data_IF_609352457894
#
_entry.id   IF_609352457894
#
_cell.length_a   1.000
_cell.length_b   1.000
_cell.length_c   1.000
_cell.angle_alpha   90.00
_cell.angle_beta   90.00
_cell.angle_gamma   90.00
#
_symmetry.space_group_name_H-M   'P 1'
#
loop_
_entity.id
_entity.type
_entity.pdbx_description
1 polymer ?
#
# COMPACT_ATOMS: atom_id res chain seq x y z
N UNK A 1 -2.51 -14.06 -19.67
CA UNK A 1 -2.13 -12.60 -18.91
C UNK A 1 -2.62 -11.48 -19.74
N UNK A 2 -3.27 -10.54 -19.05
CA UNK A 2 -3.36 -9.30 -19.88
C UNK A 2 -2.36 -8.42 -19.68
N UNK A 3 -2.11 -7.76 -20.57
CA UNK A 3 -1.18 -6.59 -20.51
C UNK A 3 -1.51 -5.11 -20.96
N UNK A 4 -1.31 -3.85 -20.08
CA UNK A 4 -1.81 -3.01 -20.22
C UNK A 4 -0.97 -2.40 -20.98
N UNK A 5 -1.51 -0.87 -21.34
CA UNK A 5 -0.91 -0.33 -21.91
C UNK A 5 -0.05 1.36 -21.55
N UNK A 6 0.37 1.09 -20.43
CA UNK A 6 1.95 1.81 -19.58
C UNK A 6 1.35 3.34 -18.86
N UNK A 7 -0.87 2.99 -18.84
CA UNK A 7 -1.02 4.15 -17.98
C UNK A 7 -1.67 4.23 -16.65
N UNK A 8 -1.00 5.12 -15.85
CA UNK A 8 -1.42 5.06 -14.53
C UNK A 8 -2.41 5.04 -13.42
N UNK A 9 -3.03 5.64 -14.49
CA UNK A 9 -4.40 6.05 -14.14
C UNK A 9 -5.22 4.57 -13.96
N UNK A 10 -4.74 3.50 -14.93
CA UNK A 10 -5.30 2.25 -14.88
C UNK A 10 -5.04 1.69 -13.80
N UNK A 11 -4.42 2.18 -12.55
CA UNK A 11 -4.24 1.27 -11.27
C UNK A 11 -5.39 1.88 -10.01
N UNK A 12 -6.67 2.45 -10.83
CA UNK A 12 -7.81 2.38 -10.10
C UNK A 12 -8.53 1.84 -10.68
N UNK A 13 -9.64 1.20 -9.77
CA UNK A 13 -10.42 -0.46 -10.12
C UNK A 13 -11.41 0.12 -11.00
N UNK A 14 -12.05 1.18 -11.18
CA UNK A 14 -12.99 1.37 -12.33
C UNK A 14 -12.30 1.11 -13.58
N UNK A 15 -11.05 1.91 -13.44
CA UNK A 15 -10.62 2.44 -14.93
C UNK A 15 -9.56 1.27 -15.32
N UNK A 16 -9.16 0.38 -14.72
CA UNK A 16 -8.69 -1.37 -14.66
C UNK A 16 -9.65 -2.03 -15.58
N UNK A 17 -11.51 -2.37 -15.14
CA UNK A 17 -12.07 -3.04 -15.61
C UNK A 17 -12.24 -2.61 -17.08
N UNK A 18 -12.52 -0.68 -17.37
CA UNK A 18 -12.77 -0.38 -18.78
C UNK A 18 -11.42 -0.79 -19.73
N UNK A 19 -10.45 -1.20 -19.10
CA UNK A 19 -9.62 -1.50 -19.68
C UNK A 19 -9.31 -3.28 -19.93
N UNK A 20 -10.05 -3.87 -19.14
CA UNK A 20 -9.79 -5.09 -19.32
C UNK A 20 -11.34 -5.49 -20.36
N UNK A 21 -12.37 -4.26 -20.04
CA UNK A 21 -13.13 -4.72 -21.32
C UNK A 21 -12.70 -3.96 -22.53
N UNK A 22 -11.63 -3.39 -23.64
CA UNK A 22 -10.80 -3.24 -24.12
C UNK A 22 -11.67 -1.61 -24.38
N UNK A 23 -11.95 -0.81 -23.84
CA UNK A 23 -12.21 0.16 -23.79
C UNK A 23 -10.84 1.33 -23.15
N UNK A 24 -11.23 2.38 -23.63
CA UNK A 24 -10.05 3.75 -22.74
C UNK A 24 -10.60 3.76 -20.94
N UNK A 25 -8.84 3.53 -20.20
CA UNK A 25 -8.71 3.81 -19.01
C UNK A 25 -9.60 5.09 -18.30
N UNK A 26 -10.74 5.01 -18.61
CA UNK A 26 -11.33 6.32 -17.73
C UNK A 26 -11.88 5.78 -16.08
N UNK A 27 -11.99 6.58 -15.27
CA UNK A 27 -12.69 6.32 -14.30
C UNK A 27 -14.31 6.18 -14.09
N UNK A 28 -15.01 5.07 -13.83
CA UNK A 28 -16.33 5.30 -13.93
C UNK A 28 -16.57 5.84 -12.34
N UNK A 29 -18.26 6.94 -12.65
CA UNK A 29 -18.71 7.20 -11.09
C UNK A 29 -19.36 6.25 -10.66
N UNK A 30 -18.83 6.69 -9.22
CA UNK A 30 -19.78 5.32 -7.75
C UNK A 30 -20.63 5.95 -7.76
N UNK A 31 -22.28 5.76 -7.00
CA UNK A 31 -22.41 4.31 -7.79
C UNK A 31 -22.60 3.85 -8.83
N UNK A 32 -22.41 2.62 -9.52
CA UNK A 32 -22.24 1.12 -8.69
C UNK A 32 -21.56 0.88 -8.13
N UNK A 33 -21.55 0.24 -7.27
CA UNK A 33 -19.69 -0.60 -6.94
C UNK A 33 -19.68 -1.79 -7.82
N UNK A 34 -18.21 -1.85 -7.91
CA UNK A 34 -17.45 -2.92 -9.03
C UNK A 34 -18.05 -4.31 -8.35
N UNK A 35 -18.29 -4.57 -7.33
CA UNK A 35 -18.78 -6.14 -6.37
C UNK A 35 -20.15 -6.51 -6.87
N UNK A 36 -20.81 -5.02 -7.15
CA UNK A 36 -22.04 -5.67 -7.59
C UNK A 36 -21.93 -5.09 -8.99
N UNK A 37 -21.48 -4.26 -9.92
CA UNK A 37 -21.50 -4.56 -10.93
C UNK A 37 -20.39 -3.85 -11.70
N UNK A 38 -19.42 -4.76 -12.06
CA UNK A 38 -17.88 -4.84 -12.52
C UNK A 38 -17.77 -5.02 -13.89
N UNK A 39 -16.68 -5.60 -14.26
CA UNK A 39 -16.22 -6.26 -15.54
C UNK A 39 -17.42 -6.88 -16.38
N UNK A 40 -17.71 -6.79 -17.41
CA UNK A 40 -18.98 -6.64 -17.84
C UNK A 40 -20.34 -7.24 -17.71
N UNK A 41 -20.36 -5.88 -16.35
CA UNK A 41 -21.70 -5.86 -15.71
C UNK A 41 -21.84 -6.70 -14.80
N UNK A 42 -20.93 -7.81 -14.33
CA UNK A 42 -20.78 -8.87 -13.70
C UNK A 42 -20.15 -8.04 -12.29
N UNK A 43 -20.99 -9.17 -10.81
CA UNK A 43 -20.05 -8.68 -9.73
C UNK A 43 -19.09 -8.87 -9.65
N UNK A 44 -17.87 -7.84 -9.57
CA UNK A 44 -16.56 -8.25 -9.56
C UNK A 44 -15.79 -7.99 -8.20
N UNK A 45 -14.85 -8.75 -7.75
CA UNK A 45 -13.86 -8.86 -6.69
C UNK A 45 -12.70 -7.94 -7.37
N UNK A 46 -12.34 -6.72 -6.62
CA UNK A 46 -10.86 -6.39 -7.10
C UNK A 46 -10.35 -6.19 -6.11
N UNK A 47 -9.13 -6.39 -5.97
CA UNK A 47 -7.94 -6.62 -4.58
C UNK A 47 -6.69 -6.75 -5.45
N UNK A 48 -5.77 -5.62 -4.54
CA UNK A 48 -4.19 -5.63 -4.70
C UNK A 48 -3.82 -7.42 -4.54
N UNK A 49 -2.87 -7.38 -5.41
CA UNK A 49 -1.78 -8.48 -5.58
C UNK A 49 -1.55 -9.31 -4.27
N UNK A 50 -1.32 -8.30 -3.08
CA UNK A 50 -0.38 -8.42 -1.68
C UNK A 50 -1.91 -8.84 -0.85
N UNK A 51 -3.28 -9.16 -1.01
CA UNK A 51 -4.18 -8.67 -0.60
C UNK A 51 -4.36 -10.19 -1.17
N UNK A 52 -4.32 -10.67 -2.17
CA UNK A 52 -4.80 -12.10 -2.48
C UNK A 52 -3.30 -13.27 -2.42
N UNK A 53 -2.57 -12.41 -2.01
CA UNK A 53 -1.21 -13.23 -1.80
C UNK A 53 -1.24 -13.80 0.15
N UNK A 54 -1.75 -13.05 0.32
CA UNK A 54 -1.83 -13.03 2.02
C UNK A 54 -3.26 -14.37 2.34
N UNK A 55 -3.91 -14.51 1.08
CA UNK A 55 -5.27 -15.49 1.08
C UNK A 55 -5.09 -16.83 1.96
N UNK A 56 -3.68 -17.62 0.95
CA UNK A 56 -3.27 -18.85 1.16
C UNK A 56 -3.05 -19.24 2.68
N UNK A 57 -2.28 -18.28 3.22
CA UNK A 57 -1.47 -18.28 4.42
C UNK A 57 -2.70 -18.48 5.36
N UNK A 58 -3.55 -16.96 5.41
CA UNK A 58 -4.67 -17.15 6.15
C UNK A 58 -5.48 -18.23 6.24
N UNK A 59 -5.56 -19.09 5.38
CA UNK A 59 -6.92 -20.13 4.53
C UNK A 59 -5.77 -21.79 5.62
N UNK A 60 -4.35 -21.54 5.22
CA UNK A 60 -3.58 -22.63 5.82
C UNK A 60 -3.32 -22.45 7.25
N UNK A 61 -2.79 -21.56 7.78
CA UNK A 61 -2.89 -21.42 9.23
C UNK A 61 -3.74 -20.84 9.98
N UNK A 62 -4.93 -20.25 9.79
CA UNK A 62 -5.96 -19.44 10.29
C UNK A 62 -5.86 -18.28 10.46
N UNK A 63 -7.17 -17.17 10.16
CA UNK A 63 -7.28 -15.86 10.64
C UNK A 63 -6.27 -15.24 11.93
N UNK A 64 -6.38 -16.46 12.56
CA UNK A 64 -5.70 -15.44 13.97
C UNK A 64 -4.02 -15.39 13.77
N UNK A 65 -3.47 -16.63 13.23
CA UNK A 65 -2.23 -16.64 13.46
C UNK A 65 -1.85 -15.59 13.05
N UNK A 66 -2.53 -15.15 11.20
CA UNK A 66 -2.10 -13.91 10.42
C UNK A 66 -2.15 -12.65 11.60
N UNK A 67 -4.02 -12.61 12.09
CA UNK A 67 -3.49 -11.60 13.12
C UNK A 67 -3.20 -11.12 14.19
N UNK A 68 -2.04 -12.45 14.69
CA UNK A 68 -1.10 -11.85 15.67
C UNK A 68 -0.30 -11.00 15.58
N UNK A 69 0.40 -11.19 14.45
CA UNK A 69 0.89 -9.77 13.18
C UNK A 69 0.22 -8.70 13.72
N UNK A 70 1.09 -7.73 13.90
CA UNK A 70 0.93 -6.08 13.77
C UNK A 70 0.34 -5.54 14.75
N UNK A 71 -0.48 -4.53 14.52
CA UNK A 71 -1.15 -3.82 15.65
C UNK A 71 -2.20 -3.40 15.92
N UNK A 72 -2.91 -3.26 16.82
CA UNK A 72 -4.90 -2.69 16.40
C UNK A 72 -5.60 -3.17 15.61
N UNK A 73 -5.90 -2.27 14.44
CA UNK A 73 -6.42 -2.85 13.38
C UNK A 73 -5.77 -3.06 12.28
N UNK A 74 -4.49 -3.05 12.30
CA UNK A 74 -3.66 -3.01 11.09
C UNK A 74 -2.84 -4.43 11.86
N UNK A 75 -3.64 -5.66 10.92
CA UNK A 75 -3.15 -6.77 11.10
C UNK A 75 -2.24 -7.52 9.56
N UNK A 76 -1.15 -8.33 10.52
CA UNK A 76 -0.55 -8.91 9.52
C UNK A 76 0.81 -8.61 9.21
N UNK A 77 1.02 -8.61 7.85
CA UNK A 77 2.64 -7.99 7.74
C UNK A 77 2.36 -7.16 6.72
N UNK A 78 3.68 -6.15 6.49
CA UNK A 78 3.84 -5.26 5.67
C UNK A 78 4.93 -5.78 4.20
N UNK A 79 5.23 -5.79 3.43
CA UNK A 79 6.30 -5.94 2.48
C UNK A 79 6.30 -4.50 2.16
N UNK A 80 7.30 -3.84 2.92
CA UNK A 80 7.93 -2.36 2.46
C UNK A 80 9.44 -2.57 1.57
N UNK A 81 8.74 -1.47 0.37
CA UNK A 81 10.05 -1.66 -0.52
C UNK A 81 10.84 0.11 0.18
N UNK A 82 12.29 -0.41 0.17
CA UNK A 82 13.12 0.56 0.62
C UNK A 82 13.61 1.14 -1.15
N UNK A 83 13.68 2.78 -1.51
CA UNK A 83 14.09 2.50 -3.01
C UNK A 83 14.53 4.32 -2.50
N UNK A 84 14.88 4.64 -3.76
CA UNK A 84 15.56 6.22 -3.86
C UNK A 84 17.35 6.06 -3.25
N UNK A 85 17.34 7.53 -2.82
CA UNK A 85 18.94 7.47 -1.81
C UNK A 85 19.05 6.91 -1.03
N UNK A 86 19.06 5.95 -0.86
CA UNK A 86 19.03 4.47 0.20
C UNK A 86 20.12 3.56 0.12
N UNK A 87 20.94 3.21 1.33
CA UNK A 87 22.27 2.33 1.60
C UNK A 87 21.83 1.16 0.76
N UNK A 88 20.84 0.78 1.52
CA UNK A 88 20.20 -0.40 1.40
C UNK A 88 19.28 -0.83 0.78
N UNK A 89 18.70 -1.04 -0.69
CA UNK A 89 17.30 -0.50 -1.07
C UNK A 89 17.20 -2.44 -1.19
N UNK A 90 15.74 -2.54 -1.23
CA UNK A 90 15.35 -3.63 -1.48
C UNK A 90 13.91 -4.04 -1.06
N UNK A 91 13.88 -4.65 -0.84
CA UNK A 91 12.40 -5.57 0.05
C UNK A 91 12.49 -5.80 1.32
N UNK A 92 11.57 -5.70 2.52
CA UNK A 92 11.13 -6.37 3.74
C UNK A 92 10.07 -6.35 4.18
N UNK A 93 10.04 -7.56 4.67
CA UNK A 93 8.57 -7.69 5.01
C UNK A 93 8.66 -7.21 6.95
N UNK A 94 7.85 -6.80 7.43
CA UNK A 94 7.77 -7.02 8.65
C UNK A 94 6.25 -6.84 9.38
N UNK A 95 6.11 -6.96 10.38
CA UNK A 95 4.76 -6.52 10.99
C UNK A 95 4.39 -4.80 11.32
N UNK A 96 3.11 -4.80 11.28
CA UNK A 96 2.94 -3.54 11.69
C UNK A 96 3.36 -2.89 12.73
N UNK A 97 3.49 -2.12 12.94
CA UNK A 97 3.93 -1.23 13.95
C UNK A 97 5.66 -0.83 14.34
N UNK A 98 6.14 -1.27 13.43
CA UNK A 98 7.72 -0.76 12.93
C UNK A 98 7.39 1.13 13.24
N UNK A 99 8.76 1.28 13.36
CA UNK A 99 8.90 2.86 13.34
C UNK A 99 9.52 2.79 11.51
N UNK A 100 9.52 4.10 11.21
CA UNK A 100 9.75 4.83 10.15
C UNK A 100 11.59 4.91 10.20
N UNK A 101 11.84 5.23 11.53
CA UNK A 101 13.19 5.15 11.49
C UNK A 101 14.15 4.07 11.76
N UNK A 102 13.25 3.13 12.01
CA UNK A 102 13.88 1.91 12.00
C UNK A 102 14.40 1.19 10.86
N UNK A 103 12.88 1.45 10.03
CA UNK A 103 13.24 0.79 8.73
C UNK A 103 14.68 1.57 7.66
N UNK A 104 14.82 3.05 7.70
CA UNK A 104 15.33 3.53 7.30
C UNK A 104 17.04 3.55 7.75
N UNK A 105 17.32 3.38 9.26
CA UNK A 105 18.34 3.20 9.89
C UNK A 105 18.97 2.22 9.66
N UNK A 106 18.01 1.03 11.00
CA UNK A 106 18.30 -0.15 10.74
C UNK A 106 18.05 -1.49 9.42
N UNK A 107 17.71 -1.31 8.91
CA UNK A 107 17.43 -1.82 7.38
C UNK A 107 18.16 -1.35 5.84
N UNK A 108 17.46 0.20 5.95
CA UNK A 108 18.28 1.04 5.13
C UNK A 108 19.62 1.19 5.11
N UNK A 109 20.23 1.43 6.56
CA UNK A 109 21.30 1.63 6.50
C UNK A 109 21.77 3.31 6.23
N UNK A 110 20.69 4.22 6.36
CA UNK A 110 20.89 5.69 6.03
C UNK A 110 21.14 6.17 4.55
N UNK A 111 21.49 6.70 3.92
CA UNK A 111 21.26 7.41 2.86
C UNK A 111 22.79 6.47 1.77
N UNK A 112 22.30 5.70 0.91
CA UNK A 112 23.61 6.58 -0.26
C UNK A 112 24.69 6.90 -0.44
N UNK A 113 23.94 8.67 -0.70
CA UNK A 113 24.90 9.33 -0.67
C UNK A 113 25.65 9.55 0.78
N UNK A 114 25.36 9.57 2.23
CA UNK A 114 26.10 9.66 3.35
C UNK A 114 25.83 10.92 3.78
N UNK A 115 25.13 11.66 3.05
CA UNK A 115 24.17 13.34 3.53
C UNK A 115 23.21 12.64 4.11
N UNK A 116 22.92 13.36 5.03
CA UNK A 116 21.35 13.50 6.32
C UNK A 116 20.32 13.49 5.18
N UNK A 117 19.32 12.84 5.52
CA UNK A 117 18.16 12.67 4.89
C UNK A 117 17.35 13.50 5.46
N UNK A 118 16.82 14.12 4.43
CA UNK A 118 15.80 15.80 4.13
C UNK A 118 13.93 15.39 4.21
N UNK A 119 13.94 14.03 4.17
CA UNK A 119 12.18 14.05 3.72
C UNK A 119 12.54 12.44 3.36
N UNK A 120 11.29 11.87 3.26
CA UNK A 120 10.67 10.43 3.25
C UNK A 120 9.06 10.20 2.60
N UNK A 121 9.12 9.93 1.07
CA UNK A 121 7.78 9.84 0.49
C UNK A 121 6.99 8.44 1.05
N UNK A 122 6.61 7.82 1.98
CA UNK A 122 5.70 7.27 1.64
C UNK A 122 4.40 6.56 1.37
N UNK A 123 4.50 5.41 0.48
CA UNK A 123 3.23 5.30 -0.12
C UNK A 123 3.19 6.01 -1.18
N UNK A 124 4.11 5.95 -2.02
CA UNK A 124 3.47 6.47 -3.74
C UNK A 124 3.67 7.84 -3.84
N UNK A 125 3.72 8.28 -4.94
CA UNK A 125 3.74 9.72 -5.42
C UNK A 125 2.26 10.26 -4.77
N UNK A 126 1.26 10.16 -5.06
CA UNK A 126 0.15 10.87 -4.21
C UNK A 126 0.53 11.09 -2.73
N UNK A 127 1.31 11.05 -1.99
CA UNK A 127 1.17 10.70 -0.01
C UNK A 127 2.37 11.83 0.18
N UNK A 128 1.92 12.44 0.70
CA UNK A 128 3.06 13.43 1.69
C UNK A 128 4.25 13.20 1.96
N UNK A 129 5.00 13.76 1.60
CA UNK A 129 6.76 13.65 2.15
C UNK A 129 6.85 13.93 3.89
N UNK A 130 7.45 12.84 4.63
CA UNK A 130 7.33 12.92 5.95
C UNK A 130 9.15 13.39 6.31
N UNK A 131 8.85 14.30 7.43
CA UNK A 131 9.85 15.14 7.78
C UNK A 131 10.49 13.90 8.87
N UNK A 132 11.82 14.46 9.59
CA UNK A 132 12.60 13.71 10.31
C UNK A 132 11.68 13.09 11.81
N UNK A 133 10.73 14.61 11.76
CA UNK A 133 10.13 14.58 13.44
C UNK A 133 8.56 13.64 13.35
N UNK A 134 8.61 12.71 12.14
CA UNK A 134 7.48 11.65 12.18
C UNK A 134 8.04 10.63 12.54
N UNK A 135 9.44 10.26 11.79
CA UNK A 135 10.03 9.19 11.86
C UNK A 135 9.82 8.27 12.60
N UNK A 136 9.57 8.74 14.43
CA UNK A 136 9.33 7.48 15.63
C UNK A 136 7.52 7.06 15.21
N UNK A 137 7.32 7.22 14.48
CA UNK A 137 6.15 7.25 14.32
C UNK A 137 5.69 5.80 14.11
N UNK A 138 4.56 4.96 14.31
CA UNK A 138 4.39 3.04 14.00
C UNK A 138 4.01 3.43 12.75
N UNK A 139 4.05 2.73 11.91
CA UNK A 139 3.56 2.26 10.76
C UNK A 139 2.10 1.83 10.91
N UNK A 140 1.54 2.21 10.53
CA UNK A 140 -0.28 1.65 10.92
C UNK A 140 -0.68 2.51 9.66
N UNK A 141 -1.94 2.09 9.54
CA UNK A 141 -3.25 2.34 8.52
C UNK A 141 -4.42 3.46 8.96
N UNK A 142 -4.43 3.00 10.83
CA UNK A 142 -4.99 4.27 11.56
C UNK A 142 -4.29 5.74 11.70
N UNK A 143 -5.31 6.68 11.42
CA UNK A 143 -4.09 8.09 11.43
C UNK A 143 -4.12 8.39 12.80
N UNK A 144 -2.96 8.70 13.06
CA UNK A 144 -2.33 9.50 14.30
C UNK A 144 -2.26 11.24 14.56
N UNK A 145 -2.57 11.97 15.08
CA UNK A 145 -1.92 13.09 15.03
C UNK A 145 -0.86 13.65 14.94
N UNK A 146 0.11 12.24 14.87
CA UNK A 146 1.88 12.59 14.53
C UNK A 146 1.32 12.54 12.78
N UNK A 147 0.81 12.15 11.98
CA UNK A 147 0.56 12.07 10.98
C UNK A 147 -0.10 13.38 9.84
N UNK A 148 -0.14 14.18 10.65
CA UNK A 148 -0.47 15.62 9.76
C UNK A 148 -0.42 15.48 8.49
N UNK A 149 -1.32 15.76 7.84
CA UNK A 149 -1.29 15.67 6.33
C UNK A 149 -1.10 14.72 5.40
N UNK A 150 -0.88 13.70 6.44
CA UNK A 150 -1.01 12.29 5.96
C UNK A 150 -2.00 11.45 5.58
N UNK A 151 -3.23 11.16 4.70
CA UNK A 151 -4.12 10.50 4.55
C UNK A 151 -3.91 9.13 4.62
N UNK A 152 -3.41 8.18 5.10
CA UNK A 152 -3.49 6.60 4.74
C UNK A 152 -4.24 6.03 4.18
N UNK A 153 -4.03 5.51 2.88
CA UNK A 153 -5.00 4.19 2.23
C UNK A 153 -6.08 4.54 2.93
N UNK A 154 -6.88 5.44 2.62
CA UNK A 154 -8.43 5.20 2.65
C UNK A 154 -8.65 3.80 1.76
N UNK A 155 -9.26 2.76 2.61
CA UNK A 155 -10.24 2.05 1.80
C UNK A 155 -11.18 2.61 1.14
N UNK A 156 -11.10 2.59 -0.08
CA UNK A 156 -12.60 2.35 -0.92
C UNK A 156 -13.33 1.77 0.22
N UNK A 157 -14.47 3.26 0.64
CA UNK A 157 -15.64 2.22 1.29
C UNK A 157 -16.01 1.61 0.45
N UNK A 158 -16.09 0.48 1.01
CA UNK A 158 -17.50 -0.22 1.41
C UNK A 158 -17.83 -0.08 2.54
#
# INVERSE_FOLDING_TARGET
MRLAAGAYICGEETSLLESLEGKRGLVRAKPPLPAIKGLFGQPTVVNNVLSFAAVPFILAQGGHAYADYGMGKSRGTLPIQLAGNIRQGGLIELAFGVSLREILEDFGGGTFSGRPMKAVQVGGPLMAYMPESQWNTPMDYEPRPAWRGYRPWRRGGV
#
